data_IF_839070469003
#
_entry.id   IF_839070469003
#
_cell.length_a   1.000
_cell.length_b   1.000
_cell.length_c   1.000
_cell.angle_alpha   90.00
_cell.angle_beta   90.00
_cell.angle_gamma   90.00
#
_symmetry.space_group_name_H-M   'P 1'
#
loop_
_entity.id
_entity.type
_entity.pdbx_description
1 polymer ?
#
# COMPACT_ATOMS: atom_id res chain seq x y z
N UNK A 1 -0.08 30.63 13.98
CA UNK A 1 0.70 30.16 12.68
C UNK A 1 1.96 31.21 12.89
N UNK A 2 1.38 32.58 13.30
CA UNK A 2 2.92 33.04 13.28
C UNK A 2 3.50 33.34 14.66
N UNK A 3 3.08 32.76 15.72
CA UNK A 3 3.75 32.34 16.91
C UNK A 3 4.26 31.16 16.69
N UNK A 4 3.98 30.13 15.88
CA UNK A 4 4.81 28.75 15.70
C UNK A 4 6.21 29.55 14.72
N UNK A 5 6.08 30.15 13.86
CA UNK A 5 7.43 30.93 13.31
C UNK A 5 8.27 31.46 14.11
N UNK A 6 7.49 32.01 15.00
CA UNK A 6 8.21 33.48 15.63
C UNK A 6 8.97 32.45 16.96
N UNK A 7 8.53 31.17 17.62
CA UNK A 7 8.80 30.60 18.29
C UNK A 7 9.85 29.32 17.60
N UNK A 8 9.86 29.24 16.63
CA UNK A 8 11.14 28.27 15.65
C UNK A 8 12.61 29.47 15.44
N UNK A 9 11.94 30.12 15.06
CA UNK A 9 12.89 30.76 14.41
C UNK A 9 13.61 31.80 15.45
N UNK A 10 13.14 32.06 16.76
CA UNK A 10 13.90 32.18 17.46
C UNK A 10 14.37 31.09 18.81
N UNK A 11 14.42 30.29 18.33
CA UNK A 11 14.57 28.81 18.99
C UNK A 11 14.00 28.90 20.49
N UNK A 12 13.16 29.37 20.52
CA UNK A 12 12.69 29.52 22.29
C UNK A 12 11.96 27.80 22.38
N UNK A 13 11.63 27.23 21.42
CA UNK A 13 11.07 25.56 21.84
C UNK A 13 11.74 24.48 20.23
N UNK A 14 11.93 23.70 20.72
CA UNK A 14 12.56 22.56 19.99
C UNK A 14 11.88 22.21 18.68
N UNK A 15 12.60 22.54 17.35
CA UNK A 15 11.44 22.59 16.19
C UNK A 15 11.06 21.20 15.87
N UNK A 16 11.59 20.24 16.23
CA UNK A 16 10.91 18.95 16.57
C UNK A 16 9.87 18.73 17.14
N UNK A 17 9.50 18.94 18.10
CA UNK A 17 8.52 19.26 19.08
C UNK A 17 7.47 20.41 18.19
N UNK A 18 7.99 21.29 17.74
CA UNK A 18 7.03 22.45 17.29
C UNK A 18 6.00 21.82 15.60
N UNK A 19 7.30 21.34 15.15
CA UNK A 19 6.67 19.98 14.24
C UNK A 19 5.71 19.38 14.26
N UNK A 20 6.09 18.28 15.40
CA UNK A 20 4.62 17.00 16.53
C UNK A 20 3.54 18.02 16.49
N UNK A 21 3.75 19.27 17.27
CA UNK A 21 2.37 20.06 17.85
C UNK A 21 1.49 20.46 16.58
N UNK A 22 2.20 21.15 15.67
CA UNK A 22 1.43 21.67 14.25
C UNK A 22 0.90 20.28 13.57
N UNK A 23 1.60 19.44 13.27
CA UNK A 23 0.99 17.94 12.68
C UNK A 23 -0.32 17.82 13.74
N UNK A 24 -0.49 17.21 14.72
CA UNK A 24 -1.43 16.79 15.44
C UNK A 24 -2.32 17.85 15.10
N UNK A 25 -2.03 19.48 15.49
CA UNK A 25 -3.04 20.39 15.07
C UNK A 25 -4.02 20.21 13.57
N UNK A 26 -3.68 19.81 12.50
CA UNK A 26 -3.81 19.51 11.51
C UNK A 26 -4.46 18.39 11.44
N UNK A 27 -4.20 17.16 11.98
CA UNK A 27 -5.19 15.87 12.32
C UNK A 27 -6.43 16.44 12.71
N UNK A 28 -6.54 17.38 14.11
CA UNK A 28 -7.44 17.70 14.44
C UNK A 28 -8.88 18.59 13.49
N UNK A 29 -8.08 18.99 12.38
CA UNK A 29 -8.70 19.81 11.29
C UNK A 29 -8.90 18.93 10.19
N UNK A 30 -8.85 17.86 10.32
CA UNK A 30 -9.05 17.40 9.28
C UNK A 30 -10.23 17.12 8.47
N UNK A 31 -10.62 17.82 7.22
CA UNK A 31 -12.00 17.45 6.73
C UNK A 31 -11.66 16.81 5.11
N UNK A 32 -13.08 16.66 4.62
CA UNK A 32 -13.00 16.04 3.25
C UNK A 32 -12.58 17.03 2.28
N UNK A 33 -11.18 16.77 1.77
CA UNK A 33 -10.85 17.86 0.38
C UNK A 33 -11.96 17.94 -0.88
N UNK A 34 -12.77 19.02 -1.50
CA UNK A 34 -13.68 19.07 -2.20
C UNK A 34 -12.79 19.28 -3.31
N UNK A 35 -11.68 20.11 -3.38
CA UNK A 35 -10.48 20.52 -4.65
C UNK A 35 -9.87 19.22 -5.03
N UNK A 36 -9.59 17.79 -4.28
CA UNK A 36 -8.98 17.01 -5.09
C UNK A 36 -10.01 15.55 -5.41
N UNK A 37 -9.46 15.05 -6.70
CA UNK A 37 -10.55 14.16 -6.83
C UNK A 37 -9.46 12.83 -6.72
N UNK A 38 -9.88 11.69 -7.02
CA UNK A 38 -9.30 10.11 -7.38
C UNK A 38 -10.06 9.93 -8.46
N UNK A 39 -9.17 9.79 -9.81
CA UNK A 39 -9.67 9.30 -11.25
C UNK A 39 -10.21 7.80 -10.50
N UNK A 40 -11.56 7.51 -11.19
CA UNK A 40 -12.51 6.42 -10.78
C UNK A 40 -12.59 5.23 -12.38
N UNK A 41 -11.25 4.30 -11.36
CA UNK A 41 -11.21 3.19 -12.65
C UNK A 41 -12.02 1.59 -12.03
N UNK A 42 -11.92 1.53 -10.59
CA UNK A 42 -12.33 0.35 -10.11
C UNK A 42 -14.05 0.27 -10.39
N UNK A 43 -14.42 -1.01 -11.17
CA UNK A 43 -15.90 -1.27 -10.77
C UNK A 43 -16.46 -1.58 -9.91
N UNK A 44 -16.11 -1.70 -8.64
CA UNK A 44 -16.35 -2.36 -7.21
C UNK A 44 -15.66 -1.74 -6.27
N UNK A 45 -16.00 -1.88 -4.88
CA UNK A 45 -15.56 -1.39 -3.76
C UNK A 45 -13.90 -1.25 -4.24
N UNK A 46 -13.60 -0.55 -3.20
CA UNK A 46 -11.91 -0.43 -2.99
C UNK A 46 -11.85 -1.11 -1.63
N UNK A 47 -11.01 -1.89 -1.24
CA UNK A 47 -10.94 -2.88 -0.47
C UNK A 47 -9.71 -1.92 0.67
N UNK A 48 -8.35 -1.27 -0.07
CA UNK A 48 -7.37 -1.43 -0.03
C UNK A 48 -6.51 -0.41 -0.39
N UNK A 49 -5.55 0.71 0.32
CA UNK A 49 -4.59 1.60 -0.41
C UNK A 49 -3.57 1.38 0.42
N UNK A 50 -2.55 1.49 -0.24
CA UNK A 50 -1.19 2.05 -0.07
C UNK A 50 -0.45 2.94 -0.70
N UNK A 51 0.38 3.64 0.18
CA UNK A 51 0.64 5.10 -0.16
C UNK A 51 2.37 4.38 0.04
N UNK A 52 2.99 4.70 -1.02
CA UNK A 52 4.33 4.35 -1.13
C UNK A 52 5.57 5.63 -0.16
N UNK A 53 6.06 4.53 0.91
CA UNK A 53 6.68 4.75 1.78
C UNK A 53 8.12 5.47 2.06
N UNK A 54 8.83 6.07 0.76
CA UNK A 54 9.72 7.16 0.50
C UNK A 54 9.45 8.74 0.16
N UNK A 55 8.99 8.59 -1.12
CA UNK A 55 8.63 10.19 -1.59
C UNK A 55 6.82 10.24 -0.63
N UNK A 56 6.08 9.09 -1.35
CA UNK A 56 4.44 9.55 -0.62
C UNK A 56 3.86 9.93 -2.05
N UNK A 57 4.72 10.04 -2.90
CA UNK A 57 4.16 10.21 -4.61
C UNK A 57 3.06 9.42 -5.24
N UNK A 58 3.51 7.79 -5.23
CA UNK A 58 3.08 7.01 -5.33
C UNK A 58 1.75 6.04 -4.63
N UNK A 59 0.39 5.60 -5.20
CA UNK A 59 -0.36 5.09 -4.23
C UNK A 59 -1.22 4.04 -5.11
N UNK A 60 -0.96 2.75 -4.42
CA UNK A 60 -1.61 1.90 -4.77
C UNK A 60 -3.18 1.54 -4.54
N UNK A 61 -4.24 1.09 -5.07
CA UNK A 61 -5.48 0.41 -4.93
C UNK A 61 -5.96 -1.06 -4.91
N UNK A 62 -6.41 -1.45 -4.10
CA UNK A 62 -6.98 -2.61 -4.94
C UNK A 62 -8.73 -3.03 -4.43
N UNK A 63 -9.31 -3.31 -5.91
CA UNK A 63 -10.68 -3.49 -5.46
C UNK A 63 -10.91 -4.66 -5.83
N UNK A 64 -12.63 -5.09 -5.38
CA UNK A 64 -13.31 -6.34 -5.15
C UNK A 64 -13.43 -6.44 -6.53
N UNK A 65 -13.55 -5.63 -7.46
CA UNK A 65 -13.36 -6.36 -9.05
C UNK A 65 -11.90 -6.94 -9.36
N UNK A 66 -11.02 -7.20 -9.23
CA UNK A 66 -9.72 -7.84 -8.75
C UNK A 66 -8.64 -6.92 -9.64
N UNK A 67 -8.66 -6.00 -10.00
CA UNK A 67 -8.03 -4.67 -10.55
C UNK A 67 -7.05 -4.42 -9.38
N UNK A 68 -5.79 -3.57 -9.87
CA UNK A 68 -5.02 -3.05 -8.80
C UNK A 68 -4.77 -1.85 -9.77
N UNK A 69 -4.50 -0.73 -9.24
CA UNK A 69 -4.05 0.79 -9.69
C UNK A 69 -3.47 0.90 -9.14
N UNK A 70 -2.43 2.04 -9.96
CA UNK A 70 -1.54 2.95 -9.31
C UNK A 70 -1.55 4.20 -9.62
N UNK A 71 -1.51 5.62 -8.95
CA UNK A 71 -1.79 6.57 -8.95
C UNK A 71 -0.47 7.09 -8.46
N UNK A 72 -0.88 8.75 -9.43
CA UNK A 72 0.09 9.65 -8.58
C UNK A 72 -0.88 10.66 -7.95
N UNK A 73 0.28 11.15 -6.53
CA UNK A 73 -1.00 12.06 -6.00
C UNK A 73 -0.47 13.31 -5.93
N UNK A 74 0.71 13.90 -7.26
CA UNK A 74 0.83 14.87 -6.96
C UNK A 74 0.39 16.11 -7.79
N UNK A 75 0.26 16.86 -7.86
CA UNK A 75 -0.69 18.09 -8.47
C UNK A 75 0.55 18.71 -9.27
N UNK A 76 1.10 17.79 -10.85
CA UNK A 76 1.60 19.33 -11.97
C UNK A 76 1.01 20.00 -12.32
N UNK A 77 -0.43 20.57 -11.65
CA UNK A 77 -1.20 21.45 -12.49
C UNK A 77 -0.80 22.50 -11.72
N UNK A 78 -0.89 24.14 -11.83
CA UNK A 78 -0.95 25.37 -10.80
C UNK A 78 -1.95 25.64 -10.55
N UNK A 79 -3.34 24.77 -10.94
CA UNK A 79 -4.09 24.94 -10.00
C UNK A 79 -4.52 24.12 -8.38
N UNK A 80 -5.06 24.81 -7.44
CA UNK A 80 -5.45 23.87 -6.18
C UNK A 80 -6.25 22.97 -6.27
N UNK A 81 -7.06 22.97 -7.40
CA UNK A 81 -8.05 21.61 -7.63
C UNK A 81 -7.22 20.80 -8.57
N UNK A 82 -7.30 19.66 -8.73
CA UNK A 82 -7.02 18.64 -9.19
C UNK A 82 -6.73 17.31 -9.31
N UNK A 83 -6.71 16.45 -10.52
CA UNK A 83 -7.60 14.46 -10.15
C UNK A 83 -6.25 14.11 -10.19
N UNK A 84 -6.06 12.91 -9.08
CA UNK A 84 -4.94 12.13 -8.74
C UNK A 84 -5.19 11.16 -10.29
N UNK A 85 -4.11 11.08 -10.74
CA UNK A 85 -4.52 10.20 -12.45
C UNK A 85 -4.07 9.24 -12.02
N UNK A 86 -4.63 8.05 -12.39
CA UNK A 86 -3.57 7.25 -12.64
C UNK A 86 -2.59 6.84 -13.46
N UNK A 87 -1.33 6.04 -13.33
CA UNK A 87 -0.22 5.98 -14.16
C UNK A 87 -0.52 4.65 -15.03
N UNK A 88 -1.29 3.63 -14.20
CA UNK A 88 -1.23 2.16 -14.65
C UNK A 88 -2.10 1.52 -13.93
N UNK A 89 -2.81 0.22 -14.52
CA UNK A 89 -4.13 -0.51 -13.54
C UNK A 89 -3.74 -2.43 -14.54
N UNK A 90 -3.62 -2.85 -13.33
CA UNK A 90 -3.81 -4.38 -13.51
C UNK A 90 -5.10 -4.48 -14.38
N UNK A 91 -5.80 -4.35 -15.04
CA UNK A 91 -7.32 -4.43 -15.31
C UNK A 91 -7.49 -5.32 -16.12
N UNK A 92 -8.82 -6.11 -16.40
CA UNK A 92 -8.64 -7.50 -16.73
C UNK A 92 -8.11 -8.18 -18.10
N UNK A 93 -7.49 -6.79 -18.85
CA UNK A 93 -7.08 -7.69 -19.68
C UNK A 93 -5.55 -8.05 -19.48
N UNK A 94 -4.51 -7.99 -18.24
CA UNK A 94 -3.62 -8.12 -18.35
C UNK A 94 -3.79 -9.67 -18.32
N UNK A 95 -2.75 -10.54 -18.12
CA UNK A 95 -2.72 -12.03 -18.09
C UNK A 95 -2.16 -12.30 -16.58
N UNK A 96 -1.55 -11.65 -16.05
CA UNK A 96 -1.88 -11.61 -14.20
C UNK A 96 -2.45 -11.19 -13.13
N UNK A 97 -4.36 -10.36 -14.14
CA UNK A 97 -5.17 -9.95 -13.29
C UNK A 97 -5.55 -10.97 -12.18
N UNK A 98 -5.99 -10.39 -11.55
CA UNK A 98 -6.67 -11.43 -10.05
C UNK A 98 -7.85 -11.75 -10.76
N UNK A 99 -8.38 -13.14 -10.44
CA UNK A 99 -9.75 -13.39 -10.76
C UNK A 99 -10.84 -12.78 -9.87
N UNK A 100 -10.52 -12.88 -8.36
CA UNK A 100 -11.43 -12.52 -7.49
C UNK A 100 -11.00 -10.99 -7.13
N UNK A 101 -11.61 -10.65 -5.61
CA UNK A 101 -11.33 -9.74 -4.71
C UNK A 101 -9.92 -9.46 -4.79
N UNK A 102 -9.22 -8.41 -5.02
CA UNK A 102 -8.17 -7.85 -4.24
C UNK A 102 -8.03 -7.56 -2.63
N UNK A 103 -7.79 -8.15 -2.17
CA UNK A 103 -8.07 -7.73 -0.36
C UNK A 103 -6.75 -6.62 0.46
N UNK A 104 -6.14 -7.08 0.01
CA UNK A 104 -4.28 -6.14 0.12
C UNK A 104 -3.46 -6.14 -0.36
N UNK A 105 -3.07 -4.75 -1.07
CA UNK A 105 -2.18 -4.59 -1.72
C UNK A 105 -0.82 -3.78 -0.84
N UNK A 106 0.41 -3.75 -1.02
CA UNK A 106 1.62 -3.33 -0.23
C UNK A 106 2.47 -3.04 -1.12
N UNK A 107 3.34 -1.59 -1.22
CA UNK A 107 4.75 -1.52 -1.36
C UNK A 107 5.70 -2.36 -0.86
N UNK A 108 6.47 -2.76 -1.71
CA UNK A 108 7.51 -3.01 -1.12
C UNK A 108 8.66 -2.55 -0.27
N UNK A 109 8.78 -2.10 1.05
CA UNK A 109 9.04 -1.29 2.61
C UNK A 109 10.71 -0.46 1.69
N UNK A 110 11.57 -1.46 1.50
CA UNK A 110 12.72 -0.80 0.66
C UNK A 110 12.71 -0.39 -0.19
N UNK A 111 11.95 -0.53 -1.51
CA UNK A 111 12.22 -0.42 -3.15
C UNK A 111 11.10 -0.37 -3.48
N UNK A 112 10.77 0.94 -4.43
CA UNK A 112 9.60 1.81 -4.60
C UNK A 112 9.20 1.14 -6.33
N UNK A 113 10.39 0.26 -6.69
CA UNK A 113 10.35 -0.78 -7.91
C UNK A 113 9.15 -2.32 -7.86
N UNK A 114 9.24 -2.36 -6.68
CA UNK A 114 8.45 -3.27 -6.54
C UNK A 114 7.36 -3.42 -5.31
N UNK A 115 5.86 -4.17 -5.67
CA UNK A 115 4.70 -4.30 -4.64
C UNK A 115 4.45 -5.85 -4.76
N UNK A 116 3.16 -5.89 -3.60
CA UNK A 116 2.57 -6.84 -3.28
C UNK A 116 0.84 -6.96 -3.63
N UNK A 117 0.22 -7.92 -3.71
CA UNK A 117 -0.97 -8.07 -3.88
C UNK A 117 -1.38 -9.51 -3.38
N UNK A 118 -2.92 -9.81 -2.97
CA UNK A 118 -3.57 -11.16 -2.31
C UNK A 118 -4.98 -10.80 -2.50
N UNK A 119 -5.35 -11.91 -2.96
CA UNK A 119 -6.81 -11.73 -3.55
C UNK A 119 -7.21 -13.29 -2.70
N UNK A 120 -8.65 -13.40 -2.97
CA UNK A 120 -9.42 -14.17 -2.74
C UNK A 120 -9.64 -15.37 -3.93
N UNK A 121 -8.63 -15.43 -5.27
CA UNK A 121 -8.12 -16.19 -6.02
C UNK A 121 -7.37 -17.09 -5.31
N UNK A 122 -6.83 -16.79 -3.85
CA UNK A 122 -5.78 -17.80 -3.37
C UNK A 122 -4.34 -17.16 -4.20
N UNK A 123 -4.06 -16.71 -4.41
CA UNK A 123 -2.61 -16.07 -4.79
C UNK A 123 -2.45 -14.63 -4.11
N UNK A 124 -1.07 -15.25 -4.05
CA UNK A 124 -0.01 -13.59 -3.42
C UNK A 124 1.16 -13.17 -4.82
N UNK A 125 0.58 -12.19 -5.15
CA UNK A 125 1.88 -11.87 -6.15
C UNK A 125 2.56 -10.80 -5.85
N UNK A 126 3.54 -11.12 -6.88
CA UNK A 126 4.50 -10.03 -6.54
C UNK A 126 4.70 -9.11 -7.69
N UNK A 127 5.15 -8.10 -7.74
CA UNK A 127 4.77 -7.32 -8.96
C UNK A 127 5.96 -6.36 -9.42
N UNK A 128 6.49 -6.49 -10.54
CA UNK A 128 7.22 -4.95 -10.99
C UNK A 128 6.46 -3.39 -11.16
N UNK A 129 7.19 -2.61 -10.72
CA UNK A 129 6.12 -1.44 -10.75
C UNK A 129 6.57 -1.14 -12.18
N UNK A 130 7.81 -1.21 -13.02
CA UNK A 130 8.04 -0.69 -14.20
C UNK A 130 7.83 -1.66 -15.47
N UNK A 131 7.72 -2.95 -15.17
CA UNK A 131 6.97 -3.60 -16.40
C UNK A 131 5.46 -4.05 -16.25
N UNK A 132 5.25 -3.86 -14.97
CA UNK A 132 3.91 -4.10 -14.40
C UNK A 132 3.68 -5.84 -15.19
N UNK A 133 4.70 -6.28 -14.72
CA UNK A 133 4.72 -7.90 -14.70
C UNK A 133 4.53 -8.92 -13.50
N UNK A 134 3.70 -9.89 -13.50
CA UNK A 134 4.27 -10.33 -11.99
C UNK A 134 5.45 -11.30 -11.78
N UNK A 135 6.34 -10.78 -11.04
CA UNK A 135 7.57 -11.54 -11.03
C UNK A 135 7.56 -12.45 -9.98
N UNK A 136 6.97 -12.69 -9.49
CA UNK A 136 6.56 -14.04 -8.52
C UNK A 136 4.77 -14.14 -8.50
N UNK A 137 4.87 -15.66 -8.12
CA UNK A 137 2.79 -16.08 -7.53
C UNK A 137 3.07 -16.91 -6.75
N UNK A 138 2.74 -16.95 -6.07
CA UNK A 138 2.50 -17.63 -4.71
C UNK A 138 0.64 -17.97 -4.34
N UNK A 139 0.86 -19.58 -4.79
CA UNK A 139 -0.72 -20.38 -4.95
C UNK A 139 -0.72 -20.74 -3.39
N UNK A 140 -2.08 -20.77 -2.59
CA UNK A 140 -2.16 -21.16 -1.49
C UNK A 140 -3.71 -21.94 -1.77
N UNK A 141 -3.91 -22.97 -0.42
CA UNK A 141 -5.16 -23.87 -0.53
C UNK A 141 -6.33 -23.29 -0.43
N UNK A 142 -6.22 -22.11 0.64
CA UNK A 142 -7.26 -21.44 1.08
C UNK A 142 -7.12 -20.18 0.94
N UNK A 143 -8.59 -18.87 0.70
CA UNK A 143 -8.65 -17.81 0.06
C UNK A 143 -7.50 -16.85 1.39
N UNK A 144 -6.97 -15.64 0.75
CA UNK A 144 -6.44 -14.63 1.22
C UNK A 144 -7.21 -14.09 2.00
N UNK A 145 -6.76 -13.16 3.17
CA UNK A 145 -7.49 -12.05 3.62
C UNK A 145 -6.59 -10.60 3.87
N UNK A 146 -5.58 -11.65 4.50
CA UNK A 146 -4.40 -10.46 4.29
C UNK A 146 -2.87 -10.69 4.51
N UNK A 147 -1.96 -9.96 3.90
CA UNK A 147 -0.70 -10.29 4.04
C UNK A 147 -0.06 -9.17 4.44
N UNK A 148 1.44 -8.62 5.03
CA UNK A 148 2.24 -8.04 5.21
C UNK A 148 3.32 -8.47 5.51
N UNK A 149 4.32 -7.40 5.15
CA UNK A 149 6.08 -7.04 5.19
C UNK A 149 6.06 -6.29 6.13
N UNK A 150 6.88 -6.89 6.80
CA UNK A 150 7.36 -5.80 7.92
C UNK A 150 8.49 -3.91 7.39
N UNK A 151 7.67 -3.62 7.91
CA UNK A 151 8.51 -2.08 7.50
C UNK A 151 10.05 -1.71 7.74
N UNK A 152 9.78 -2.73 8.71
CA UNK A 152 11.37 -2.41 9.60
C UNK A 152 12.22 -3.72 9.56
N UNK A 153 12.17 -4.28 8.84
CA UNK A 153 12.81 -5.54 8.94
C UNK A 153 13.83 -5.73 7.57
N UNK A 154 15.11 -4.88 7.46
CA UNK A 154 16.50 -4.90 6.55
C UNK A 154 17.03 -6.20 6.17
N UNK A 155 16.55 -7.55 7.81
CA UNK A 155 17.57 -8.82 7.19
C UNK A 155 16.37 -9.76 6.34
N UNK A 156 15.49 -9.94 6.31
CA UNK A 156 14.68 -10.68 6.03
C UNK A 156 13.51 -10.77 4.94
N UNK A 157 12.78 -11.13 3.82
CA UNK A 157 11.94 -11.01 2.78
C UNK A 157 10.83 -11.68 2.89
N UNK A 158 10.62 -11.87 4.40
CA UNK A 158 9.26 -12.53 4.24
C UNK A 158 7.95 -12.13 4.36
N UNK A 159 6.95 -12.26 3.69
CA UNK A 159 5.47 -11.80 3.62
C UNK A 159 4.93 -12.59 4.99
N UNK A 160 4.13 -12.40 5.42
CA UNK A 160 3.27 -12.75 6.53
C UNK A 160 2.29 -12.70 5.67
N UNK A 161 1.01 -13.82 5.59
CA UNK A 161 -0.26 -14.12 4.76
C UNK A 161 -1.20 -14.89 5.96
N UNK A 162 -2.11 -14.50 5.85
CA UNK A 162 -3.43 -14.81 6.67
C UNK A 162 -4.43 -15.57 5.80
N UNK A 163 -4.40 -16.45 5.72
CA UNK A 163 -5.72 -17.33 4.99
C UNK A 163 -7.02 -17.46 5.83
N UNK A 164 -7.46 -18.02 5.15
CA UNK A 164 -8.83 -18.56 5.94
C UNK A 164 -8.75 -19.57 6.78
N UNK A 165 -7.47 -20.53 6.39
CA UNK A 165 -6.89 -21.35 7.35
C UNK A 165 -6.61 -20.98 8.82
N UNK A 166 -6.23 -22.15 10.23
CA UNK A 166 -6.06 -21.83 11.23
C UNK A 166 -4.61 -21.20 11.22
N UNK A 167 -3.58 -21.26 10.23
CA UNK A 167 -2.50 -21.83 9.72
C UNK A 167 -1.87 -19.82 9.80
N UNK A 168 -1.08 -19.46 10.03
CA UNK A 168 0.09 -18.07 9.24
C UNK A 168 0.68 -18.49 8.67
N UNK A 169 0.94 -18.17 7.45
CA UNK A 169 2.03 -18.37 6.20
C UNK A 169 3.18 -17.53 6.02
N UNK A 170 4.44 -17.70 6.09
CA UNK A 170 5.33 -17.02 5.83
C UNK A 170 6.07 -17.26 4.86
N UNK A 171 6.05 -16.21 3.76
CA UNK A 171 6.88 -16.68 2.35
C UNK A 171 7.67 -15.80 1.93
N UNK A 172 9.05 -16.24 1.72
CA UNK A 172 10.33 -15.62 1.72
C UNK A 172 10.53 -14.90 0.33
N UNK A 173 10.33 -14.02 0.00
CA UNK A 173 10.07 -13.34 -1.63
C UNK A 173 11.99 -13.79 -2.28
N UNK A 174 12.90 -14.03 -1.26
CA UNK A 174 14.26 -14.34 -2.17
C UNK A 174 14.66 -15.66 -2.53
N UNK A 175 13.85 -16.54 -1.64
CA UNK A 175 13.97 -17.95 -2.31
C UNK A 175 12.65 -18.39 -2.82
N UNK A 176 11.75 -17.49 -3.45
CA UNK A 176 10.49 -18.35 -3.82
C UNK A 176 9.51 -19.27 -3.14
N UNK A 177 10.52 -19.41 -1.46
CA UNK A 177 9.54 -20.35 -0.95
C UNK A 177 8.32 -20.03 0.21
N UNK A 178 7.46 -20.98 0.02
CA UNK A 178 6.49 -20.70 1.45
C UNK A 178 6.29 -21.91 2.33
N UNK A 179 7.37 -21.44 3.04
CA UNK A 179 8.03 -23.32 4.01
C UNK A 179 7.48 -22.81 5.58
N UNK A 180 7.57 -21.33 6.00
CA UNK A 180 7.64 -21.09 7.32
C UNK A 180 5.98 -21.10 7.63
N UNK A 181 5.10 -21.89 8.99
CA UNK A 181 3.94 -21.91 9.52
C UNK A 181 4.28 -21.29 10.97
N UNK A 182 3.64 -20.72 10.91
CA UNK A 182 3.05 -20.30 12.33
C UNK A 182 1.90 -21.19 12.98
N UNK A 183 1.58 -21.74 13.66
CA UNK A 183 0.51 -22.43 14.23
C UNK A 183 0.25 -21.98 15.35
N UNK A 184 -1.12 -21.06 15.58
CA UNK A 184 -1.17 -21.66 17.47
C UNK A 184 -1.39 -23.07 17.87
N UNK A 185 -1.38 -22.87 19.27
CA UNK A 185 -1.90 -23.87 20.08
C UNK A 185 -2.72 -23.78 20.31
N UNK A 186 -3.70 -24.51 20.18
CA UNK A 186 -5.54 -25.05 20.47
C UNK A 186 -5.35 -25.72 21.27
N UNK A 187 -6.29 -24.92 23.06
CA UNK A 187 -6.57 -25.96 23.85
C UNK A 187 -7.80 -26.23 23.86
#
# INVERSE_FOLDING_TARGET
MLSFLSARQSGVEDPLRLRRAQSTRRVLALELNKDRDVERIHGSGVNTLDIEPVEGRYMLSGGSDGVIVLYDLENSSRQPYYTCKAVCSVGRSHPDVHKYSVETVQWYPHDTGMFTSSSFDKTLKVWDTNTLQAADVFTFEETIYSHHMSPAATKHCLVAVGTRGPKVQLCDLKSGSCSHILQGIYF
#
